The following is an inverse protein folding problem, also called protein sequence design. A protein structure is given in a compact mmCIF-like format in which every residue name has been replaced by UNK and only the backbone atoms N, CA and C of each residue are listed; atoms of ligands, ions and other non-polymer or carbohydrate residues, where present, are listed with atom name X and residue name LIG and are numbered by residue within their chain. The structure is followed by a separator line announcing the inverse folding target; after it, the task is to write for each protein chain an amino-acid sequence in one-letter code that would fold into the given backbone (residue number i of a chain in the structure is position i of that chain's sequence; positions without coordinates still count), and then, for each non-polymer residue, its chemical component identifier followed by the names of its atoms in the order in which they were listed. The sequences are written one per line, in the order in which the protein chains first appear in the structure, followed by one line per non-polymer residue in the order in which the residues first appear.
data_IF_202655940121
#
_entry.id   IF_202655940121
#
_cell.length_a   1.000
_cell.length_b   1.000
_cell.length_c   1.000
_cell.angle_alpha   90.00
_cell.angle_beta   90.00
_cell.angle_gamma   90.00
#
_symmetry.space_group_name_H-M   'P 1'
#
loop_
_entity.id
_entity.type
_entity.pdbx_description
1 polymer ?
#
# COMPACT_ATOMS: atom_id res chain seq x y z
N UNK A 1 -12.23 25.38 5.63
CA UNK A 1 -11.51 24.71 6.81
C UNK A 1 -10.59 23.76 6.11
N UNK A 2 -8.83 23.94 6.98
CA UNK A 2 -8.18 23.22 6.56
C UNK A 2 -7.94 21.91 6.96
N UNK A 3 -9.22 21.13 7.26
CA UNK A 3 -9.81 20.70 8.69
C UNK A 3 -10.22 19.02 7.98
N UNK A 4 -10.71 19.01 6.54
CA UNK A 4 -10.60 17.39 5.97
C UNK A 4 -9.37 17.18 5.19
N UNK A 5 -8.18 16.44 5.99
CA UNK A 5 -6.79 16.04 5.80
C UNK A 5 -7.71 14.52 5.45
N UNK A 6 -7.97 13.76 4.18
CA UNK A 6 -7.94 12.92 3.63
C UNK A 6 -7.21 11.57 4.10
N UNK A 7 -6.40 11.90 4.76
CA UNK A 7 -5.63 10.63 5.55
C UNK A 7 -6.28 10.20 6.61
N UNK A 8 -6.42 9.39 6.97
CA UNK A 8 -6.61 8.80 8.20
C UNK A 8 -5.40 8.69 9.84
N UNK A 9 -5.92 9.39 10.43
CA UNK A 9 -4.91 9.87 11.43
C UNK A 9 -4.91 9.18 12.50
N UNK A 10 -5.74 8.11 13.13
CA UNK A 10 -5.72 7.41 14.12
C UNK A 10 -4.87 5.72 13.77
N UNK A 11 -3.93 5.97 14.72
CA UNK A 11 -2.76 4.81 14.59
C UNK A 11 -3.42 3.51 14.22
N UNK A 12 -4.82 2.87 15.01
CA UNK A 12 -5.16 1.82 15.01
C UNK A 12 -5.70 1.47 13.84
N UNK A 13 -5.62 2.31 12.72
CA UNK A 13 -6.38 2.36 11.50
C UNK A 13 -5.10 2.09 10.45
N UNK A 14 -3.58 1.64 10.97
CA UNK A 14 -2.82 1.77 10.16
C UNK A 14 -1.70 0.89 9.92
N UNK A 15 -1.20 0.23 8.90
CA UNK A 15 -0.30 -0.91 8.98
C UNK A 15 0.81 -0.67 10.09
N UNK A 16 1.04 -2.10 11.12
CA UNK A 16 2.23 -1.50 11.62
C UNK A 16 3.42 -1.64 11.23
N UNK A 17 4.41 -0.82 11.85
CA UNK A 17 6.02 -0.75 11.02
C UNK A 17 5.88 -0.40 9.64
N UNK A 18 4.80 0.17 9.11
CA UNK A 18 4.32 -0.12 7.66
C UNK A 18 4.65 -1.20 6.70
N UNK A 19 4.36 -2.07 7.16
CA UNK A 19 4.09 -3.83 6.74
C UNK A 19 3.01 -4.20 5.97
N UNK A 20 2.74 -3.87 4.97
CA UNK A 20 1.75 -4.02 4.32
C UNK A 20 1.21 -5.73 3.89
N UNK A 21 0.99 -6.35 4.66
CA UNK A 21 0.66 -7.81 3.56
C UNK A 21 -0.61 -7.94 2.51
N UNK A 22 0.23 -8.82 1.41
CA UNK A 22 -0.87 -8.87 0.37
C UNK A 22 -0.83 -10.18 -0.30
N UNK A 23 -1.73 -10.02 -0.94
CA UNK A 23 -1.61 -11.31 -2.21
C UNK A 23 -2.40 -11.15 -3.10
N UNK A 24 -1.61 -11.44 -4.72
CA UNK A 24 -2.63 -11.18 -5.86
C UNK A 24 -2.90 -12.66 -6.37
N UNK A 25 -4.08 -12.26 -5.61
CA UNK A 25 -5.20 -13.88 -6.25
C UNK A 25 -5.01 -14.14 -7.82
N UNK A 26 -5.14 -15.17 -8.24
CA UNK A 26 -4.85 -16.16 -9.42
C UNK A 26 -5.35 -15.51 -10.09
N UNK A 27 -6.51 -14.88 -10.23
CA UNK A 27 -7.56 -13.62 -11.27
C UNK A 27 -7.44 -12.63 -11.92
N UNK A 28 -6.17 -11.99 -10.71
CA UNK A 28 -5.68 -11.25 -11.24
C UNK A 28 -4.21 -11.16 -12.02
N UNK A 29 -3.94 -12.30 -12.68
CA UNK A 29 -2.77 -12.92 -13.22
C UNK A 29 -2.30 -11.96 -13.85
N UNK A 30 -2.80 -11.67 -15.03
CA UNK A 30 -3.08 -10.73 -16.35
C UNK A 30 -2.88 -9.60 -15.75
N UNK A 31 -2.72 -9.00 -14.58
CA UNK A 31 -2.18 -7.98 -14.12
C UNK A 31 -0.84 -7.52 -13.05
N UNK A 32 -1.08 -8.87 -12.75
CA UNK A 32 0.39 -8.72 -11.75
C UNK A 32 1.31 -8.16 -11.46
N UNK A 33 1.83 -7.65 -13.19
CA UNK A 33 3.04 -7.21 -13.28
C UNK A 33 3.17 -6.06 -13.19
N UNK A 34 1.88 -4.92 -13.56
CA UNK A 34 1.37 -3.82 -13.45
C UNK A 34 1.00 -3.82 -11.44
N UNK A 35 0.63 -4.66 -10.92
CA UNK A 35 0.30 -4.84 -9.56
C UNK A 35 1.94 -4.46 -8.79
N UNK A 36 2.57 -5.17 -9.52
CA UNK A 36 3.80 -4.86 -8.89
C UNK A 36 4.95 -4.18 -9.27
N UNK A 37 4.67 -3.17 -10.23
CA UNK A 37 4.84 -2.34 -10.45
C UNK A 37 4.71 -0.90 -9.84
N UNK A 38 3.27 -1.22 -9.37
CA UNK A 38 2.71 -0.48 -8.74
C UNK A 38 3.42 -0.35 -6.88
N UNK A 39 3.52 -1.15 -6.04
CA UNK A 39 4.38 -2.24 -5.48
C UNK A 39 5.41 -1.19 -5.31
N UNK A 40 6.58 -1.30 -6.31
CA UNK A 40 8.00 -1.30 -6.65
C UNK A 40 8.00 0.63 -6.68
N UNK A 41 7.09 1.13 -6.71
CA UNK A 41 7.10 2.54 -6.42
C UNK A 41 6.77 2.95 -5.22
N UNK A 42 6.10 2.46 -4.54
CA UNK A 42 5.95 2.12 -3.16
C UNK A 42 7.50 2.05 -2.48
N UNK A 43 7.79 0.91 -2.44
CA UNK A 43 8.79 0.98 -2.20
C UNK A 43 10.61 1.91 -2.52
N UNK A 44 10.14 2.52 -3.64
CA UNK A 44 11.05 3.32 -4.32
C UNK A 44 10.83 4.78 -3.53
N UNK A 45 9.51 5.29 -3.40
CA UNK A 45 8.96 6.61 -2.98
C UNK A 45 8.70 6.37 -1.52
N UNK A 46 8.58 5.75 -0.73
CA UNK A 46 7.76 5.85 0.63
C UNK A 46 8.51 4.57 1.42
N UNK A 47 8.57 4.60 2.69
CA UNK A 47 9.07 3.93 3.45
C UNK A 47 7.69 2.62 3.78
N UNK A 48 6.55 2.10 3.26
CA UNK A 48 5.99 0.98 3.16
C UNK A 48 7.00 -0.28 2.55
N UNK A 49 6.57 -1.20 3.21
CA UNK A 49 6.90 -2.55 3.08
C UNK A 49 5.90 -3.47 2.68
N UNK A 50 5.62 -3.74 1.33
CA UNK A 50 5.04 -5.40 1.22
C UNK A 50 5.45 -6.12 0.48
N UNK A 51 4.81 -7.20 1.82
CA UNK A 51 5.93 -8.45 2.12
C UNK A 51 5.18 -9.63 2.82
#
# INVERSE_FOLDING_TARGET
DPGERSAIVCNNFRWPGGDVPYVIDRSLGNYANLLKQGIADYHRNNCLKFK
#
